data_IF_163055917332
#
_entry.id   IF_163055917332
#
_cell.length_a   1.000
_cell.length_b   1.000
_cell.length_c   1.000
_cell.angle_alpha   90.00
_cell.angle_beta   90.00
_cell.angle_gamma   90.00
#
_symmetry.space_group_name_H-M   'P 1'
#
loop_
_entity.id
_entity.type
_entity.pdbx_description
1 polymer ?
#
# COMPACT_ATOMS: atom_id res chain seq x y z
N UNK A 1 0.95 0.88 48.11
CA UNK A 1 -0.04 1.45 47.32
C UNK A 1 0.44 1.85 46.61
N UNK A 2 -0.99 1.07 45.49
CA UNK A 2 -0.31 1.26 43.66
C UNK A 2 -0.95 2.64 43.83
N UNK A 3 0.33 3.81 43.08
CA UNK A 3 0.01 4.93 42.58
C UNK A 3 -0.85 4.67 41.42
N UNK A 4 -2.05 4.76 40.88
CA UNK A 4 -1.99 4.74 39.65
C UNK A 4 -2.28 6.08 38.52
N UNK A 5 -1.71 5.93 37.95
CA UNK A 5 -1.03 6.37 36.59
C UNK A 5 -2.08 6.80 35.79
N UNK A 6 -3.40 8.09 36.06
CA UNK A 6 -4.10 8.40 35.27
C UNK A 6 -4.21 9.57 34.18
N UNK A 7 -3.97 9.17 32.99
CA UNK A 7 -3.64 9.80 32.32
C UNK A 7 -4.33 11.20 32.02
N UNK A 8 -3.54 12.27 32.31
CA UNK A 8 -4.17 13.45 32.12
C UNK A 8 -5.37 13.65 31.41
N UNK A 9 -6.00 14.54 31.62
CA UNK A 9 -7.40 14.69 30.05
C UNK A 9 -6.20 15.35 29.12
N UNK A 10 -6.08 15.15 28.02
CA UNK A 10 -5.65 16.03 26.83
C UNK A 10 -6.24 16.99 26.53
N UNK A 11 -5.95 18.22 26.87
CA UNK A 11 -6.72 19.75 26.83
C UNK A 11 -6.25 20.07 24.90
N UNK A 12 -8.11 19.86 24.41
CA UNK A 12 -7.84 19.78 23.08
C UNK A 12 -8.45 21.28 22.58
N UNK A 13 -6.95 22.22 21.99
CA UNK A 13 -7.34 23.84 21.69
C UNK A 13 -8.34 23.82 20.56
N UNK A 14 -9.28 24.48 21.33
CA UNK A 14 -10.17 24.72 20.05
C UNK A 14 -10.16 25.48 19.00
N UNK A 15 -9.76 25.00 17.84
CA UNK A 15 -9.24 25.33 16.31
C UNK A 15 -10.36 26.21 16.02
N UNK A 16 -10.51 27.51 15.82
CA UNK A 16 -11.39 28.26 15.71
C UNK A 16 -11.89 27.69 13.94
N UNK A 17 -13.01 27.91 14.29
CA UNK A 17 -14.11 26.89 12.87
C UNK A 17 -13.79 27.89 11.95
N UNK A 18 -13.07 27.79 10.82
CA UNK A 18 -12.87 28.71 9.89
C UNK A 18 -14.07 29.02 9.85
N UNK A 19 -14.13 30.38 9.20
CA UNK A 19 -15.41 31.26 8.48
C UNK A 19 -15.92 30.69 7.25
N UNK A 20 -17.28 30.56 7.01
CA UNK A 20 -18.02 29.78 6.11
C UNK A 20 -17.11 29.80 4.92
N UNK A 21 -17.09 28.83 4.24
CA UNK A 21 -16.47 28.27 2.79
C UNK A 21 -15.99 29.55 1.63
N UNK A 22 -15.02 29.99 1.65
CA UNK A 22 -14.60 31.27 1.17
C UNK A 22 -14.87 30.92 -0.58
N UNK A 23 -15.46 31.98 -1.25
CA UNK A 23 -15.78 31.38 -2.97
C UNK A 23 -14.67 30.80 -3.20
N UNK A 24 -15.00 29.41 -3.81
CA UNK A 24 -13.95 28.43 -4.73
C UNK A 24 -13.19 29.34 -5.21
N UNK A 25 -11.84 29.95 -5.03
CA UNK A 25 -10.93 30.42 -6.32
C UNK A 25 -10.92 29.78 -7.19
N UNK A 26 -10.50 30.17 -8.71
CA UNK A 26 -10.15 29.59 -9.53
C UNK A 26 -8.78 28.63 -9.59
N UNK A 27 -8.10 28.51 -8.83
CA UNK A 27 -6.78 27.74 -8.14
C UNK A 27 -7.04 26.86 -7.24
N UNK A 28 -8.31 26.51 -6.76
CA UNK A 28 -8.75 25.58 -6.01
C UNK A 28 -8.51 25.72 -4.57
N UNK A 29 -7.70 26.92 -3.82
CA UNK A 29 -7.08 26.78 -2.65
C UNK A 29 -7.80 28.25 -2.30
N UNK A 30 -8.34 28.29 -1.02
CA UNK A 30 -8.71 29.36 -0.36
C UNK A 30 -7.64 30.47 -0.17
N UNK A 31 -8.02 31.92 -0.11
CA UNK A 31 -6.88 32.74 0.48
C UNK A 31 -5.86 32.85 1.02
N UNK A 32 -6.31 31.71 2.35
CA UNK A 32 -5.47 31.61 3.15
C UNK A 32 -3.96 29.74 2.79
N UNK A 33 -4.09 29.94 1.51
CA UNK A 33 -3.45 28.66 0.50
C UNK A 33 -4.28 27.47 1.02
N UNK A 34 -4.99 27.14 1.93
CA UNK A 34 -5.63 26.13 2.13
C UNK A 34 -6.43 25.29 1.19
N UNK A 35 -6.17 23.68 0.30
CA UNK A 35 -6.99 23.61 -0.65
C UNK A 35 -8.37 23.20 -0.29
N UNK A 36 -9.32 23.28 -1.22
CA UNK A 36 -10.79 23.12 -1.59
C UNK A 36 -10.93 21.82 -1.42
N UNK A 37 -12.18 21.48 -0.71
CA UNK A 37 -12.52 19.75 -0.73
C UNK A 37 -12.66 19.35 -2.01
N UNK A 38 -13.29 19.98 -3.00
CA UNK A 38 -13.46 19.47 -4.31
C UNK A 38 -12.24 19.43 -4.96
N UNK A 39 -11.10 20.42 -4.80
CA UNK A 39 -9.58 20.19 -5.18
C UNK A 39 -9.04 18.60 -4.56
N UNK A 40 -8.98 18.71 -3.83
CA UNK A 40 -8.56 17.40 -3.06
C UNK A 40 -9.36 16.41 -3.40
N UNK A 41 -10.35 16.29 -3.73
CA UNK A 41 -11.39 15.12 -4.45
C UNK A 41 -10.74 14.95 -5.62
N UNK A 42 -10.74 15.62 -6.17
CA UNK A 42 -9.99 16.03 -8.00
C UNK A 42 -9.25 15.27 -8.11
N UNK A 43 -8.27 16.08 -7.34
CA UNK A 43 -6.67 15.48 -7.17
C UNK A 43 -6.08 13.82 -6.40
N UNK A 44 -7.38 13.06 -5.47
CA UNK A 44 -7.66 11.46 -5.16
C UNK A 44 -8.02 11.10 -6.49
N UNK A 45 -9.40 11.52 -7.19
CA UNK A 45 -9.67 10.63 -8.45
C UNK A 45 -8.42 10.72 -9.32
N UNK A 46 -8.00 11.89 -10.08
CA UNK A 46 -6.19 11.75 -10.80
C UNK A 46 -5.57 10.82 -10.04
N UNK A 47 -5.20 10.76 -8.94
CA UNK A 47 -3.88 9.75 -8.77
C UNK A 47 -4.81 8.22 -8.35
N UNK A 48 -5.60 8.51 -8.53
CA UNK A 48 -6.46 6.44 -8.56
C UNK A 48 -6.38 6.08 -9.89
N UNK A 49 -6.58 6.71 -10.45
CA UNK A 49 -7.07 6.69 -11.94
C UNK A 49 -5.48 6.24 -13.31
N UNK A 50 -4.69 7.27 -12.35
CA UNK A 50 -2.91 7.17 -12.66
C UNK A 50 -2.81 5.68 -12.41
N UNK A 51 -3.26 5.29 -11.00
CA UNK A 51 -2.06 4.17 -9.88
C UNK A 51 -2.62 2.90 -10.72
N UNK A 52 -4.37 2.89 -10.94
CA UNK A 52 -4.57 1.45 -11.71
C UNK A 52 -3.69 1.20 -13.09
N UNK A 53 -3.84 2.43 -14.10
CA UNK A 53 -3.12 2.73 -15.21
C UNK A 53 -1.59 2.14 -15.30
N UNK A 54 -0.86 2.64 -14.23
CA UNK A 54 0.40 2.64 -14.10
C UNK A 54 0.88 1.33 -13.42
N UNK A 55 0.12 0.72 -12.33
CA UNK A 55 0.83 -0.66 -12.14
C UNK A 55 0.26 -1.86 -13.21
N UNK A 56 -0.35 -1.68 -14.65
CA UNK A 56 -1.04 -2.73 -15.36
C UNK A 56 0.23 -2.36 -16.49
N UNK A 57 0.85 -0.94 -16.66
CA UNK A 57 2.05 -0.58 -17.19
C UNK A 57 3.56 -1.16 -16.81
N UNK A 58 3.52 -1.14 -15.50
CA UNK A 58 4.74 -1.85 -15.31
C UNK A 58 4.77 -3.05 -14.72
N UNK A 59 3.52 -3.76 -14.57
CA UNK A 59 3.66 -5.33 -14.71
C UNK A 59 3.68 -5.74 -16.29
N UNK A 60 3.37 -5.24 -17.04
CA UNK A 60 3.60 -5.25 -18.32
C UNK A 60 5.52 -4.97 -19.11
N UNK A 61 5.73 -3.82 -18.60
CA UNK A 61 7.24 -3.44 -18.24
C UNK A 61 8.04 -4.78 -18.51
N UNK A 62 9.34 -4.74 -19.49
CA UNK A 62 10.58 -5.00 -19.56
C UNK A 62 10.95 -5.65 -17.79
N UNK A 63 10.82 -4.81 -17.17
CA UNK A 63 11.73 -5.20 -15.76
C UNK A 63 10.28 -6.27 -14.77
N UNK A 64 8.89 -5.65 -15.38
CA UNK A 64 7.79 -6.52 -14.51
C UNK A 64 8.27 -7.74 -14.97
N UNK A 65 8.20 -8.30 -16.29
CA UNK A 65 8.21 -9.63 -16.92
C UNK A 65 9.42 -10.54 -16.45
N UNK A 66 11.11 -9.87 -16.32
CA UNK A 66 11.91 -10.21 -15.70
C UNK A 66 11.75 -10.52 -14.26
N UNK A 67 10.61 -10.14 -13.28
CA UNK A 67 10.53 -10.18 -11.80
C UNK A 67 9.95 -11.47 -12.10
N UNK A 68 8.63 -11.81 -13.12
CA UNK A 68 7.78 -12.62 -12.96
C UNK A 68 8.57 -14.13 -13.66
N UNK A 69 9.41 -13.70 -14.43
CA UNK A 69 10.10 -15.21 -14.87
C UNK A 69 11.00 -15.64 -13.39
N UNK A 70 11.76 -14.28 -12.89
CA UNK A 70 12.66 -14.94 -11.92
C UNK A 70 11.33 -16.01 -10.64
N UNK A 71 10.62 -15.31 -9.91
CA UNK A 71 9.44 -16.08 -9.42
C UNK A 71 9.01 -17.20 -9.65
N UNK A 72 8.48 -17.25 -11.28
CA UNK A 72 8.55 -18.86 -11.63
C UNK A 72 9.82 -19.69 -11.86
N UNK A 73 10.95 -19.53 -11.71
CA UNK A 73 11.76 -19.73 -11.82
C UNK A 73 12.07 -20.52 -10.40
N UNK A 74 12.46 -19.66 -9.61
CA UNK A 74 12.05 -19.96 -7.81
C UNK A 74 11.18 -20.92 -7.58
N UNK A 75 10.13 -20.63 -7.95
CA UNK A 75 8.75 -21.74 -7.67
C UNK A 75 8.74 -23.43 -8.47
N UNK A 76 9.91 -23.59 -9.38
CA UNK A 76 10.49 -24.47 -10.38
C UNK A 76 10.97 -24.88 -9.85
N UNK A 77 11.97 -24.10 -9.40
CA UNK A 77 13.20 -25.36 -8.14
C UNK A 77 12.73 -25.52 -6.87
N UNK A 78 11.84 -24.73 -6.40
CA UNK A 78 11.07 -25.35 -5.50
C UNK A 78 10.69 -26.37 -5.56
N UNK A 79 9.79 -26.69 -6.51
CA UNK A 79 8.79 -28.00 -6.45
C UNK A 79 9.97 -29.07 -7.05
N UNK A 80 10.90 -28.82 -7.96
CA UNK A 80 11.83 -29.82 -7.90
C UNK A 80 12.13 -30.57 -7.52
N UNK A 81 12.93 -29.62 -6.05
CA UNK A 81 13.63 -29.81 -5.00
C UNK A 81 12.55 -31.04 -4.12
N UNK A 82 11.41 -30.18 -3.99
CA UNK A 82 10.28 -31.25 -3.22
C UNK A 82 10.40 -32.69 -3.63
N UNK A 83 9.99 -32.84 -5.10
CA UNK A 83 10.24 -33.57 -5.72
C UNK A 83 11.05 -35.04 -4.87
N UNK A 84 12.90 -34.26 -5.37
CA UNK A 84 14.00 -35.25 -5.09
C UNK A 84 13.59 -35.61 -4.09
N UNK A 85 13.23 -34.83 -2.83
CA UNK A 85 13.19 -35.28 -1.46
C UNK A 85 12.01 -36.09 -0.98
N UNK A 86 10.51 -36.35 -1.89
CA UNK A 86 10.00 -37.45 -1.72
C UNK A 86 10.73 -38.61 -2.02
N UNK A 87 11.53 -38.47 -3.50
CA UNK A 87 12.23 -39.98 -4.06
C UNK A 87 12.72 -40.31 -3.01
N UNK A 88 13.62 -39.65 -2.43
CA UNK A 88 14.71 -40.07 -1.38
C UNK A 88 13.87 -40.68 0.00
N UNK A 89 12.88 -40.28 0.52
CA UNK A 89 12.15 -40.46 1.48
C UNK A 89 11.64 -42.32 0.68
N UNK A 90 11.31 -42.13 -0.21
CA UNK A 90 10.58 -43.62 -0.91
C UNK A 90 11.56 -44.30 -0.78
N UNK A 91 12.64 -43.93 -1.23
CA UNK A 91 14.17 -44.88 -1.77
C UNK A 91 14.88 -45.44 0.10
N UNK A 92 14.80 -44.29 0.38
CA UNK A 92 15.54 -44.92 1.63
C UNK A 92 14.43 -45.68 3.01
N UNK A 93 13.13 -45.58 2.55
CA UNK A 93 12.24 -46.02 3.33
C UNK A 93 11.89 -47.92 3.09
N UNK A 94 12.54 -48.00 1.12
CA UNK A 94 12.25 -49.43 0.53
C UNK A 94 13.64 -50.15 1.18
N UNK A 95 14.11 -50.15 1.82
CA UNK A 95 15.52 -50.63 2.30
C UNK A 95 15.55 -50.93 3.33
N UNK A 96 14.67 -51.38 4.25
CA UNK A 96 13.89 -52.24 5.88
C UNK A 96 13.04 -53.31 5.52
#
# INVERSE_FOLDING_TARGET
MTERNEPEPIDAEIVEEPPPAAPETATGYTEGGVPTFDYVRDQIERRAATSTGAEELAAESQQGRTIDQQLAERDKAGRDKLEEIRRAMREGGSSS
#
